data_IF_598235507288
#
_entry.id   IF_598235507288
#
_cell.length_a   1.000
_cell.length_b   1.000
_cell.length_c   1.000
_cell.angle_alpha   90.00
_cell.angle_beta   90.00
_cell.angle_gamma   90.00
#
_symmetry.space_group_name_H-M   'P 1'
#
loop_
_entity.id
_entity.type
_entity.pdbx_description
1 polymer ?
#
# COMPACT_ATOMS: atom_id res chain seq x y z
N UNK A 1 16.32 -40.08 32.15
CA UNK A 1 15.89 -39.73 30.58
C UNK A 1 14.35 -39.58 30.47
N UNK A 2 14.05 -38.35 30.45
CA UNK A 2 14.64 -36.73 29.51
C UNK A 2 14.02 -35.19 30.52
N UNK A 3 15.12 -34.99 30.84
CA UNK A 3 14.66 -33.32 31.69
C UNK A 3 14.84 -32.83 30.28
N UNK A 4 13.94 -32.33 29.09
CA UNK A 4 14.29 -31.41 27.92
C UNK A 4 12.90 -30.79 27.65
N UNK A 5 11.64 -31.79 27.61
CA UNK A 5 10.28 -31.74 26.45
C UNK A 5 9.81 -30.41 26.69
N UNK A 6 9.90 -29.45 27.99
CA UNK A 6 9.34 -27.88 28.19
C UNK A 6 10.31 -27.32 27.88
N UNK A 7 11.79 -27.24 27.16
CA UNK A 7 12.43 -26.45 27.20
C UNK A 7 12.56 -26.46 25.13
N UNK A 8 12.02 -27.61 24.73
CA UNK A 8 11.62 -28.05 23.33
C UNK A 8 10.49 -27.23 22.97
N UNK A 9 9.55 -27.04 23.53
CA UNK A 9 8.25 -26.43 23.92
C UNK A 9 8.03 -25.54 23.88
N UNK A 10 9.17 -24.73 24.81
CA UNK A 10 9.22 -23.34 25.04
C UNK A 10 10.38 -22.35 23.82
N UNK A 11 10.99 -23.38 23.39
CA UNK A 11 12.17 -22.76 22.05
C UNK A 11 11.41 -22.66 20.47
N UNK A 12 10.03 -23.99 20.46
CA UNK A 12 9.33 -23.58 19.59
C UNK A 12 7.92 -22.52 19.62
N UNK A 13 7.82 -22.49 20.58
CA UNK A 13 6.90 -21.26 20.89
C UNK A 13 7.38 -19.77 20.71
N UNK A 14 8.51 -19.46 20.88
CA UNK A 14 9.50 -18.40 20.88
C UNK A 14 9.84 -18.29 19.05
N UNK A 15 10.31 -19.75 18.52
CA UNK A 15 10.60 -19.14 17.16
C UNK A 15 9.38 -18.82 16.37
N UNK A 16 8.29 -19.32 16.82
CA UNK A 16 7.00 -19.37 15.92
C UNK A 16 6.71 -17.57 16.60
N UNK A 17 6.74 -17.22 17.46
CA UNK A 17 6.30 -15.64 18.03
C UNK A 17 7.77 -14.82 17.12
N UNK A 18 8.16 -15.00 16.91
CA UNK A 18 9.77 -14.14 16.34
C UNK A 18 9.53 -14.53 14.92
N UNK A 19 9.18 -15.45 14.33
CA UNK A 19 8.95 -15.58 12.85
C UNK A 19 7.64 -15.13 12.20
N UNK A 20 7.23 -14.54 12.91
CA UNK A 20 5.86 -13.60 12.88
C UNK A 20 5.94 -12.33 12.95
N UNK A 21 6.81 -11.84 13.45
CA UNK A 21 7.33 -10.13 13.87
C UNK A 21 7.28 -10.00 12.57
N UNK A 22 6.89 -8.23 11.86
CA UNK A 22 6.83 -7.82 10.41
C UNK A 22 8.01 -6.91 10.81
N UNK A 23 9.19 -7.48 9.82
CA UNK A 23 10.51 -7.05 9.74
C UNK A 23 10.37 -5.54 9.41
N UNK A 24 10.78 -4.56 10.53
CA UNK A 24 10.54 -3.23 10.56
C UNK A 24 12.23 -2.99 10.12
N UNK A 25 12.31 -1.82 9.25
CA UNK A 25 13.64 -1.03 8.53
C UNK A 25 13.45 0.41 8.59
N UNK A 26 13.67 1.16 9.75
CA UNK A 26 13.90 2.30 9.83
C UNK A 26 12.51 3.16 9.76
N UNK A 27 11.50 2.06 11.12
CA UNK A 27 10.46 2.91 11.19
C UNK A 27 9.35 2.18 9.95
N UNK A 28 9.40 1.60 8.78
CA UNK A 28 8.78 0.78 8.18
C UNK A 28 8.59 -0.59 8.00
N UNK A 29 7.61 -1.38 7.83
CA UNK A 29 7.75 -2.48 7.77
C UNK A 29 8.25 -3.31 6.05
N UNK A 30 9.35 -4.02 6.36
CA UNK A 30 10.43 -3.96 5.12
C UNK A 30 9.44 -4.97 3.76
N UNK A 31 8.61 -5.48 4.26
CA UNK A 31 7.56 -6.39 2.94
C UNK A 31 6.32 -5.10 2.39
N UNK A 32 6.26 -3.90 2.67
CA UNK A 32 5.60 -2.85 2.39
C UNK A 32 4.27 -3.71 2.62
N UNK A 33 2.81 -2.98 2.73
CA UNK A 33 1.52 -4.19 3.01
C UNK A 33 1.35 -4.91 2.22
N UNK A 34 1.65 -6.00 2.61
CA UNK A 34 1.81 -7.34 1.94
C UNK A 34 0.31 -7.66 2.27
N UNK A 35 -0.89 -6.86 0.71
CA UNK A 35 -2.30 -7.15 0.56
C UNK A 35 -1.56 -8.53 0.44
N UNK A 36 -2.50 -9.82 0.61
CA UNK A 36 -2.25 -11.19 -0.01
C UNK A 36 -2.49 -11.51 -1.43
N UNK A 37 -2.83 -10.54 -2.28
CA UNK A 37 -3.28 -10.20 -3.64
C UNK A 37 -1.56 -10.19 -4.28
N UNK A 38 -1.58 -11.28 -4.46
CA UNK A 38 -0.34 -11.86 -6.00
C UNK A 38 -0.34 -10.45 -7.19
N UNK A 39 -1.57 -9.97 -6.91
CA UNK A 39 -2.13 -9.05 -8.45
C UNK A 39 -2.20 -7.62 -7.48
N UNK A 40 -1.23 -6.56 -7.66
CA UNK A 40 -1.73 -5.65 -7.35
C UNK A 40 -2.67 -5.08 -8.75
N UNK A 41 -3.68 -5.37 -9.35
CA UNK A 41 -4.32 -4.81 -10.39
C UNK A 41 -5.46 -3.40 -10.04
N UNK A 42 -4.70 -2.45 -10.76
CA UNK A 42 -5.80 -1.15 -10.59
C UNK A 42 -7.30 -1.85 -11.19
N UNK A 43 -7.65 -3.24 -11.22
CA UNK A 43 -9.20 -3.05 -11.32
C UNK A 43 -9.89 -2.97 -10.30
N UNK A 44 -11.34 -2.59 -10.52
CA UNK A 44 -11.88 -2.76 -9.44
C UNK A 44 -12.21 -4.13 -8.66
N UNK A 45 -11.07 -4.35 -7.51
CA UNK A 45 -11.28 -5.84 -6.75
C UNK A 45 -12.23 -6.09 -5.88
N UNK A 46 -13.74 -5.73 -6.10
CA UNK A 46 -14.73 -5.51 -5.85
C UNK A 46 -15.75 -6.37 -6.69
N UNK A 47 -15.05 -6.64 -7.91
CA UNK A 47 -15.80 -7.28 -8.90
C UNK A 47 -15.54 -9.17 -8.75
N UNK A 48 -14.31 -8.84 -8.51
CA UNK A 48 -13.78 -10.44 -9.06
C UNK A 48 -14.09 -11.12 -7.47
N UNK A 49 -14.47 -10.43 -6.35
CA UNK A 49 -14.74 -10.83 -5.12
C UNK A 49 -16.45 -10.93 -4.79
N UNK A 50 -16.66 -12.06 -4.85
CA UNK A 50 -18.41 -12.61 -4.88
C UNK A 50 -18.78 -12.67 -3.22
N UNK A 51 -18.26 -11.24 -2.64
CA UNK A 51 -18.57 -11.15 -1.29
C UNK A 51 -20.09 -11.25 -0.85
N UNK A 52 -20.98 -11.42 0.33
CA UNK A 52 -22.05 -11.21 0.77
C UNK A 52 -22.49 -9.96 0.74
N UNK A 53 -23.11 -9.21 0.13
CA UNK A 53 -23.67 -7.68 0.00
C UNK A 53 -23.35 -7.02 1.21
N UNK A 54 -22.67 -6.97 1.60
CA UNK A 54 -22.48 -5.79 3.21
C UNK A 54 -23.64 -5.01 2.94
N UNK A 55 -25.23 -5.47 3.18
CA UNK A 55 -26.01 -4.76 3.42
C UNK A 55 -26.26 -3.12 3.83
N UNK A 56 -25.16 -2.92 4.55
CA UNK A 56 -24.73 -1.74 5.19
C UNK A 56 -23.95 -0.18 4.81
N UNK A 57 -22.93 -1.24 3.33
CA UNK A 57 -22.12 -0.54 3.15
C UNK A 57 -22.55 -0.28 1.48
N UNK A 58 -22.67 1.31 0.96
CA UNK A 58 -22.90 1.53 -0.25
C UNK A 58 -21.54 1.30 -1.25
N UNK A 59 -21.82 1.16 -2.54
CA UNK A 59 -20.80 2.38 -3.46
C UNK A 59 -21.58 3.30 -4.03
N UNK A 60 -20.59 4.69 -4.31
CA UNK A 60 -21.49 5.54 -4.64
C UNK A 60 -20.20 6.12 -5.53
N UNK A 61 -21.29 7.48 -6.60
CA UNK A 61 -19.95 8.74 -7.38
C UNK A 61 -20.35 9.95 -7.07
N UNK A 62 -20.15 10.32 -7.04
CA UNK A 62 -19.73 12.01 -6.99
C UNK A 62 -19.15 12.31 -8.42
N UNK A 63 -19.72 13.67 -8.73
CA UNK A 63 -19.41 14.75 -9.83
C UNK A 63 -17.65 15.16 -9.16
N UNK A 64 -16.51 15.43 -10.04
CA UNK A 64 -15.52 16.03 -9.14
C UNK A 64 -15.08 17.17 -10.09
N UNK A 65 -14.70 18.21 -9.74
CA UNK A 65 -13.96 18.99 -10.83
C UNK A 65 -12.72 18.20 -11.49
N UNK A 66 -12.43 18.20 -12.51
CA UNK A 66 -10.95 18.01 -12.98
C UNK A 66 -10.15 18.79 -12.93
N UNK A 67 -9.80 20.61 -12.82
CA UNK A 67 -9.34 20.88 -12.45
C UNK A 67 -9.64 22.05 -11.88
N UNK A 68 -9.13 21.69 -9.85
CA UNK A 68 -9.52 22.62 -8.95
C UNK A 68 -8.54 23.78 -8.99
N UNK A 69 -7.64 24.64 -9.83
CA UNK A 69 -6.77 25.72 -10.59
C UNK A 69 -7.50 25.87 -11.44
N UNK A 70 -7.92 25.70 -12.55
CA UNK A 70 -8.36 26.43 -13.49
C UNK A 70 -9.68 26.80 -12.98
N UNK A 71 -10.42 28.03 -12.83
CA UNK A 71 -11.72 28.57 -12.89
C UNK A 71 -12.22 28.56 -14.14
N UNK A 72 -11.97 28.30 -15.18
CA UNK A 72 -12.66 28.42 -16.31
C UNK A 72 -13.01 27.25 -16.40
N UNK A 73 -12.38 26.46 -16.70
CA UNK A 73 -12.82 24.57 -16.46
C UNK A 73 -13.93 24.42 -15.73
N UNK A 74 -14.99 23.91 -16.70
CA UNK A 74 -16.26 23.11 -15.87
C UNK A 74 -16.25 21.57 -16.03
N UNK A 75 -15.17 20.81 -16.59
CA UNK A 75 -14.93 19.83 -16.81
C UNK A 75 -15.10 19.13 -15.46
N UNK A 76 -15.71 18.14 -15.40
CA UNK A 76 -16.11 17.09 -14.24
C UNK A 76 -15.88 15.58 -14.97
N UNK A 77 -15.50 14.40 -13.60
CA UNK A 77 -15.46 13.74 -13.86
C UNK A 77 -15.81 12.56 -12.04
N UNK A 78 -16.42 11.02 -12.74
CA UNK A 78 -16.81 10.78 -11.11
C UNK A 78 -15.93 9.91 -10.63
N UNK A 79 -15.90 10.66 -9.51
CA UNK A 79 -15.12 9.68 -8.24
C UNK A 79 -16.10 9.06 -7.29
N UNK A 80 -15.15 7.88 -7.17
CA UNK A 80 -15.78 6.76 -6.11
C UNK A 80 -15.73 6.71 -4.89
N UNK A 81 -16.88 6.14 -4.21
CA UNK A 81 -16.53 6.26 -2.33
C UNK A 81 -17.47 5.58 -2.08
N UNK A 82 -17.02 5.24 -0.63
CA UNK A 82 -18.27 4.29 -0.17
C UNK A 82 -18.70 4.79 1.19
N UNK A 83 -19.82 4.73 1.85
CA UNK A 83 -20.29 5.34 3.01
C UNK A 83 -21.20 3.95 3.73
N UNK A 84 -21.06 3.82 5.00
CA UNK A 84 -21.68 2.71 5.79
C UNK A 84 -22.62 3.87 6.79
N UNK A 85 -23.66 3.66 7.04
CA UNK A 85 -24.59 4.40 7.70
C UNK A 85 -25.39 3.28 9.30
N UNK A 86 -24.81 2.25 9.63
CA UNK A 86 -25.34 1.50 9.96
C UNK A 86 -25.13 1.38 11.31
N UNK A 87 -24.51 2.67 12.34
CA UNK A 87 -24.27 3.06 13.58
C UNK A 87 -24.92 4.28 13.76
N UNK A 88 -25.73 5.16 12.72
CA UNK A 88 -26.63 6.32 12.92
C UNK A 88 -27.75 6.04 13.61
N UNK A 89 -28.38 4.82 13.92
CA UNK A 89 -29.53 4.18 14.83
C UNK A 89 -30.77 4.78 13.43
N UNK A 90 -30.43 5.53 12.17
CA UNK A 90 -31.46 6.05 11.53
C UNK A 90 -31.93 7.46 11.81
N UNK A 91 -30.81 8.50 13.05
CA UNK A 91 -30.89 9.53 13.32
C UNK A 91 -30.54 10.24 12.19
N UNK A 92 -31.08 11.36 12.35
CA UNK A 92 -31.21 12.43 11.12
C UNK A 92 -30.28 13.62 11.61
N UNK A 93 -29.80 13.49 12.75
CA UNK A 93 -28.63 14.16 13.51
C UNK A 93 -27.47 13.32 14.08
N UNK A 94 -26.51 13.54 12.58
CA UNK A 94 -25.23 12.32 13.05
C UNK A 94 -24.70 13.42 13.58
N UNK A 95 -23.32 13.51 14.32
CA UNK A 95 -22.91 13.86 15.57
C UNK A 95 -21.10 14.45 14.82
N UNK A 96 -21.02 12.91 14.42
CA UNK A 96 -19.36 12.48 13.89
C UNK A 96 -20.00 11.57 12.57
N UNK A 97 -19.00 12.10 11.96
CA UNK A 97 -18.88 10.93 10.41
C UNK A 97 -17.06 11.09 10.38
N UNK A 98 -16.77 9.58 10.28
CA UNK A 98 -15.38 9.37 10.00
C UNK A 98 -15.09 9.24 8.70
N UNK A 99 -14.00 9.95 7.90
CA UNK A 99 -13.46 9.75 6.40
C UNK A 99 -12.56 9.26 6.58
N UNK A 100 -12.01 8.14 5.92
CA UNK A 100 -11.13 7.77 4.98
C UNK A 100 -10.43 8.35 3.87
N UNK A 101 -9.58 8.60 3.62
CA UNK A 101 -9.00 8.96 2.30
C UNK A 101 -8.10 7.70 1.49
N UNK A 102 -8.45 7.00 0.58
CA UNK A 102 -7.53 6.15 0.14
C UNK A 102 -6.32 6.75 -0.06
N UNK A 103 -5.61 5.55 -0.36
CA UNK A 103 -3.88 5.37 -0.60
C UNK A 103 -3.68 5.41 -1.82
N UNK A 104 -2.56 4.79 -2.38
CA UNK A 104 -2.03 4.33 -3.51
C UNK A 104 -2.76 3.19 -4.29
N UNK A 105 -3.89 2.77 -3.74
CA UNK A 105 -4.32 1.52 -4.36
C UNK A 105 -5.93 1.12 -4.48
N UNK A 106 -6.57 0.89 -5.02
CA UNK A 106 -7.55 0.90 -5.51
C UNK A 106 -8.77 0.22 -3.80
N UNK A 107 -9.77 1.35 -3.89
CA UNK A 107 -10.12 0.84 -2.55
C UNK A 107 -10.86 0.18 -2.66
N UNK A 108 -11.78 -0.61 -1.34
CA UNK A 108 -12.23 -1.70 -0.54
C UNK A 108 -13.41 -1.47 -0.22
N UNK A 109 -14.73 -2.18 -0.64
CA UNK A 109 -15.95 -1.47 0.06
C UNK A 109 -15.90 -2.53 2.16
N UNK A 110 -14.59 -3.20 2.04
CA UNK A 110 -14.42 -3.77 3.08
C UNK A 110 -13.86 -2.66 3.90
N UNK A 111 -13.25 -1.59 3.99
CA UNK A 111 -13.19 -0.32 4.21
C UNK A 111 -14.03 -0.02 5.35
N UNK A 112 -15.26 0.57 5.07
CA UNK A 112 -16.45 0.94 5.76
C UNK A 112 -17.54 -0.46 6.23
N UNK A 113 -16.91 -1.33 5.73
CA UNK A 113 -18.10 -2.41 6.20
C UNK A 113 -17.57 -3.88 7.15
N UNK A 114 -16.30 -3.88 7.11
CA UNK A 114 -15.51 -4.94 8.14
C UNK A 114 -15.20 -4.15 9.59
N UNK A 115 -16.14 -4.60 10.38
CA UNK A 115 -15.88 -4.23 12.16
C UNK A 115 -14.57 -4.11 12.49
N UNK A 116 -14.00 -4.75 12.13
CA UNK A 116 -12.17 -4.67 12.49
C UNK A 116 -11.42 -3.73 12.03
N UNK A 117 -11.92 -2.73 11.14
CA UNK A 117 -10.84 -1.60 11.04
C UNK A 117 -11.34 -0.89 12.32
N UNK A 118 -10.50 -0.55 12.37
CA UNK A 118 -10.53 0.88 13.74
C UNK A 118 -11.81 1.95 13.26
N UNK A 119 -11.38 2.37 12.05
CA UNK A 119 -12.77 3.24 11.84
C UNK A 119 -13.92 2.63 12.11
N UNK A 120 -14.26 1.54 12.25
CA UNK A 120 -15.46 1.42 12.04
C UNK A 120 -16.14 0.76 13.55
N UNK A 121 -14.71 0.47 14.21
CA UNK A 121 -14.87 0.49 15.92
C UNK A 121 -15.39 1.63 16.71
N UNK A 122 -14.56 2.78 15.69
CA UNK A 122 -14.67 3.77 16.36
C UNK A 122 -15.78 4.74 15.78
N UNK A 123 -16.79 4.20 14.92
CA UNK A 123 -18.01 4.77 14.21
C UNK A 123 -19.08 3.93 15.37
N UNK A 124 -18.62 2.57 15.47
CA UNK A 124 -19.83 1.52 16.50
C UNK A 124 -19.97 2.40 17.32
N UNK A 125 -18.90 2.84 18.42
CA UNK A 125 -18.69 3.54 19.58
C UNK A 125 -19.46 4.86 19.85
N UNK A 126 -19.22 5.77 18.61
CA UNK A 126 -19.99 7.20 18.67
C UNK A 126 -21.34 7.12 17.97
N UNK A 127 -21.52 6.16 17.28
CA UNK A 127 -22.61 6.43 16.52
C UNK A 127 -22.56 6.88 15.54
N UNK A 128 -21.71 6.80 14.51
CA UNK A 128 -21.33 7.78 13.80
C UNK A 128 -21.27 7.01 12.16
N UNK A 129 -21.50 8.16 11.32
CA UNK A 129 -21.38 7.77 9.74
C UNK A 129 -20.04 7.84 9.28
N UNK A 130 -19.66 5.84 8.46
CA UNK A 130 -18.29 6.01 7.54
C UNK A 130 -18.30 5.99 6.25
N UNK A 131 -17.52 7.17 5.82
CA UNK A 131 -17.00 7.16 5.00
C UNK A 131 -15.87 6.64 4.48
N UNK A 132 -14.67 6.38 2.89
CA UNK A 132 -14.31 6.19 2.34
C UNK A 132 -14.00 6.63 1.18
N UNK A 133 -13.21 7.57 0.70
CA UNK A 133 -13.06 8.30 -0.79
C UNK A 133 -12.23 7.54 -1.28
N UNK A 134 -12.44 6.76 -2.39
CA UNK A 134 -11.00 6.42 -3.44
C UNK A 134 -10.27 8.06 -3.79
N UNK A 135 -8.32 7.42 -3.72
CA UNK A 135 -7.88 8.44 -4.41
C UNK A 135 -7.90 8.68 -5.89
N UNK A 136 -8.10 9.75 -6.42
CA UNK A 136 -7.76 9.90 -8.09
C UNK A 136 -7.17 9.07 -8.59
N UNK A 137 -7.10 8.66 -9.70
CA UNK A 137 -5.67 7.91 -10.60
C UNK A 137 -5.54 6.84 -9.81
N UNK A 138 -6.41 6.26 -8.84
CA UNK A 138 -6.76 4.96 -8.46
C UNK A 138 -7.97 3.89 -8.84
N UNK A 139 -7.94 2.64 -8.34
CA UNK A 139 -8.98 1.68 -8.88
C UNK A 139 -9.57 2.02 -10.59
N UNK A 140 -11.26 2.79 -9.92
CA UNK A 140 -11.95 2.69 -10.92
C UNK A 140 -12.23 4.53 -11.07
N UNK A 141 -11.61 5.26 -10.17
CA UNK A 141 -11.31 6.74 -9.85
C UNK A 141 -10.35 7.47 -10.92
N UNK A 142 -10.83 6.98 -12.24
CA UNK A 142 -10.48 7.67 -13.21
C UNK A 142 -10.76 8.51 -14.19
N UNK A 143 -9.95 10.09 -13.82
CA UNK A 143 -10.50 11.62 -14.34
C UNK A 143 -10.65 11.32 -15.82
N UNK A 144 -9.32 10.83 -16.80
CA UNK A 144 -8.96 10.35 -17.94
C UNK A 144 -9.49 8.67 -18.57
N UNK A 145 -10.10 8.76 -19.28
CA UNK A 145 -9.57 7.27 -19.77
C UNK A 145 -8.29 6.37 -19.54
N UNK A 146 -7.42 7.44 -20.64
CA UNK A 146 -6.15 7.28 -20.52
C UNK A 146 -5.24 8.44 -19.87
N UNK A 147 -4.73 8.05 -18.75
CA UNK A 147 -3.30 8.62 -18.47
C UNK A 147 -2.43 8.78 -19.38
N UNK A 148 -2.78 10.02 -20.21
CA UNK A 148 -1.28 9.63 -21.23
C UNK A 148 0.02 9.74 -20.78
N UNK A 149 0.74 8.62 -20.96
CA UNK A 149 1.98 8.35 -20.45
C UNK A 149 3.21 9.71 -20.43
N UNK A 150 2.47 10.87 -21.37
CA UNK A 150 3.21 11.92 -21.06
C UNK A 150 3.24 12.59 -19.22
N UNK A 151 2.10 12.57 -18.79
CA UNK A 151 2.01 13.51 -17.92
C UNK A 151 1.96 12.22 -16.48
N UNK A 152 2.13 10.69 -16.55
CA UNK A 152 3.01 10.22 -15.91
C UNK A 152 4.52 10.57 -15.63
N UNK A 153 5.26 10.63 -16.72
CA UNK A 153 6.63 10.49 -17.07
C UNK A 153 7.05 12.08 -16.61
N UNK A 154 5.53 12.99 -16.49
CA UNK A 154 6.01 14.27 -15.95
C UNK A 154 5.81 14.29 -14.45
N UNK A 155 5.39 13.65 -14.14
CA UNK A 155 5.32 13.30 -12.51
C UNK A 155 6.75 12.59 -11.98
N UNK A 156 7.07 11.98 -12.83
CA UNK A 156 8.24 10.85 -12.46
C UNK A 156 9.12 11.70 -12.23
N UNK A 157 8.82 12.43 -14.20
CA UNK A 157 10.57 13.22 -14.15
C UNK A 157 10.84 14.83 -13.22
N UNK A 158 9.52 15.29 -12.96
CA UNK A 158 9.41 16.30 -11.68
C UNK A 158 9.61 15.83 -10.40
N UNK A 159 9.06 15.10 -10.01
CA UNK A 159 9.26 14.71 -8.74
C UNK A 159 10.00 13.61 -8.12
N UNK A 160 10.09 12.57 -8.49
CA UNK A 160 10.50 11.15 -8.14
C UNK A 160 12.11 11.61 -9.01
N UNK A 161 12.69 11.70 -10.13
CA UNK A 161 13.74 11.80 -11.24
C UNK A 161 14.71 12.50 -9.89
N UNK A 162 14.35 13.99 -9.46
CA UNK A 162 15.07 14.71 -8.50
C UNK A 162 15.20 14.07 -7.25
N UNK A 163 14.13 13.87 -6.81
CA UNK A 163 14.13 13.61 -5.51
C UNK A 163 15.13 11.92 -5.35
N UNK A 164 14.90 11.06 -6.40
CA UNK A 164 16.46 9.82 -6.29
C UNK A 164 17.20 10.77 -6.78
N UNK A 165 17.68 11.43 -7.57
CA UNK A 165 19.38 12.20 -8.10
C UNK A 165 19.95 12.97 -6.90
N UNK A 166 18.84 13.37 -6.17
CA UNK A 166 18.99 14.27 -5.31
C UNK A 166 19.53 13.38 -3.68
N UNK A 167 18.85 12.47 -3.78
CA UNK A 167 19.31 11.70 -2.84
C UNK A 167 20.28 10.83 -2.98
N UNK A 168 20.97 10.50 -4.39
CA UNK A 168 22.07 9.79 -4.87
C UNK A 168 22.84 11.11 -4.49
N UNK A 169 23.13 12.29 -4.66
CA UNK A 169 24.27 13.23 -4.35
C UNK A 169 23.83 13.64 -3.46
N UNK A 170 22.94 13.46 -1.87
CA UNK A 170 23.50 13.71 -0.98
C UNK A 170 23.83 12.63 0.11
N UNK A 171 23.51 10.97 -0.85
CA UNK A 171 24.41 10.33 -0.23
C UNK A 171 25.88 10.80 -0.45
N UNK A 172 26.49 10.95 0.52
CA UNK A 172 27.97 10.85 0.60
C UNK A 172 28.43 9.53 0.36
N UNK A 173 28.91 9.23 -0.88
CA UNK A 173 29.63 7.94 -1.49
C UNK A 173 30.53 8.05 -0.51
N UNK A 174 30.22 7.45 0.52
CA UNK A 174 31.66 6.76 1.95
C UNK A 174 32.37 5.62 0.69
N UNK A 175 33.41 5.44 1.42
CA UNK A 175 34.51 4.82 1.11
C UNK A 175 33.90 3.36 1.18
N UNK A 176 32.67 3.36 2.40
CA UNK A 176 32.45 1.61 2.44
C UNK A 176 31.17 1.62 1.98
N UNK A 177 30.35 2.44 1.68
CA UNK A 177 29.46 2.08 0.49
C UNK A 177 29.82 2.18 -0.71
N UNK A 178 30.99 2.41 -1.77
CA UNK A 178 31.65 2.53 -2.40
C UNK A 178 31.61 0.56 -2.84
N UNK A 179 33.16 0.47 -1.70
CA UNK A 179 33.09 -1.23 -1.31
C UNK A 179 31.86 -1.84 -1.46
N UNK A 180 31.02 -1.84 -0.80
CA UNK A 180 29.73 -2.20 -0.90
C UNK A 180 28.87 -2.48 -2.21
N UNK A 181 28.98 -1.58 -3.02
CA UNK A 181 28.23 -1.50 -4.14
C UNK A 181 29.38 -2.61 -5.20
N UNK A 182 30.45 -1.73 -4.82
CA UNK A 182 31.75 -2.94 -6.08
C UNK A 182 31.29 -4.37 -5.61
N UNK A 183 31.22 -4.58 -4.18
CA UNK A 183 31.02 -6.32 -3.82
C UNK A 183 29.79 -6.96 -4.27
N UNK A 184 28.88 -6.04 -4.49
CA UNK A 184 27.56 -6.63 -4.83
C UNK A 184 27.34 -6.27 -6.84
N UNK A 185 27.72 -5.95 -7.28
CA UNK A 185 28.30 -5.83 -8.13
C UNK A 185 28.93 -7.35 -8.91
N UNK A 186 30.05 -7.18 -8.20
CA UNK A 186 31.17 -8.31 -8.46
C UNK A 186 30.43 -9.99 -8.13
N UNK A 187 29.37 -9.89 -7.52
CA UNK A 187 28.61 -11.06 -7.04
C UNK A 187 27.61 -11.13 -8.15
N UNK A 188 27.14 -10.29 -8.72
CA UNK A 188 25.86 -9.89 -9.78
C UNK A 188 26.55 -10.72 -11.10
N UNK A 189 27.45 -9.90 -11.29
CA UNK A 189 28.84 -10.73 -12.24
C UNK A 189 28.72 -11.73 -12.10
N UNK A 190 29.30 -12.43 -11.68
CA UNK A 190 29.75 -14.05 -10.86
C UNK A 190 28.32 -14.84 -10.99
N UNK A 191 27.01 -14.75 -10.56
CA UNK A 191 25.70 -15.05 -11.23
C UNK A 191 25.83 -15.09 -12.17
N UNK A 192 25.78 -13.99 -13.63
CA UNK A 192 25.74 -14.17 -14.55
C UNK A 192 26.48 -15.15 -15.71
N UNK A 193 27.87 -14.95 -15.00
CA UNK A 193 28.92 -16.05 -15.31
C UNK A 193 28.47 -17.59 -15.21
N UNK A 194 27.88 -17.68 -13.89
CA UNK A 194 28.03 -19.26 -13.68
C UNK A 194 28.73 -19.61 -13.04
N UNK A 195 29.72 -18.49 -12.17
CA UNK A 195 30.72 -19.09 -11.04
C UNK A 195 30.48 -18.70 -9.65
N UNK A 196 29.55 -19.38 -9.24
CA UNK A 196 29.77 -20.21 -7.78
C UNK A 196 30.73 -19.97 -6.80
N UNK A 197 30.50 -19.46 -5.20
CA UNK A 197 31.53 -19.28 -4.61
C UNK A 197 32.55 -20.51 -4.78
N UNK A 198 31.70 -21.53 -4.63
CA UNK A 198 32.74 -22.76 -4.19
C UNK A 198 33.77 -23.42 -5.77
N UNK A 199 33.50 -22.55 -6.54
CA UNK A 199 34.28 -22.81 -7.53
C UNK A 199 35.87 -22.28 -7.10
N UNK A 200 35.87 -22.00 -6.12
CA UNK A 200 37.06 -20.85 -5.90
C UNK A 200 37.88 -20.07 -6.68
N UNK A 201 37.68 -19.62 -7.84
CA UNK A 201 37.93 -18.87 -8.88
C UNK A 201 38.07 -17.42 -8.44
N UNK A 202 39.61 -16.98 -8.42
CA UNK A 202 39.95 -15.42 -7.82
C UNK A 202 39.52 -14.67 -9.56
N UNK A 203 38.79 -12.95 -8.78
CA UNK A 203 38.69 -12.42 -9.62
C UNK A 203 39.75 -11.65 -10.52
N UNK A 204 40.11 -12.53 -10.84
CA UNK A 204 41.57 -11.99 -12.46
C UNK A 204 40.89 -13.07 -13.40
N UNK A 205 40.38 -11.56 -14.15
CA UNK A 205 39.51 -12.17 -15.61
C UNK A 205 39.87 -10.40 -15.95
#
# INVERSE_FOLDING_TARGET
>A
MSRYPLLYLLLVQIWAAHSWQPKFHLGRAMFGMQTDDESFSMRNPDEDMNLPRYSDAKEEYFDQKLDHFDDSSQQTWRQRYFHNFKYTNGSNNIQAVFLRLGGEGPLRISTVSNEANQMMTLAKQYGAAAFALEHRFYGVSRPTPTVEMKYERALFNMCTLPAMFYGVETWMLSKAAERKLACAQRRMERFMVGVRLLNKKTNAW
#
